data_IF_028544390511
#
_entry.id   IF_028544390511
#
_cell.length_a   1.000
_cell.length_b   1.000
_cell.length_c   1.000
_cell.angle_alpha   90.00
_cell.angle_beta   90.00
_cell.angle_gamma   90.00
#
_symmetry.space_group_name_H-M   'P 1'
#
loop_
_entity.id
_entity.type
_entity.pdbx_description
1 polymer ?
#
# COMPACT_ATOMS: atom_id res chain seq x y z
N UNK A 1 6.24 0.73 4.59
CA UNK A 1 7.69 0.77 5.00
C UNK A 1 8.88 1.85 4.35
N UNK A 2 8.59 1.43 3.19
CA UNK A 2 9.74 2.18 1.84
C UNK A 2 9.61 3.76 2.02
N UNK A 3 8.30 4.56 2.30
CA UNK A 3 8.02 5.46 2.53
C UNK A 3 8.78 6.33 3.71
N UNK A 4 8.05 5.96 4.72
CA UNK A 4 8.39 5.95 6.36
C UNK A 4 9.80 6.14 6.50
N UNK A 5 10.60 5.18 5.90
CA UNK A 5 12.07 5.01 6.03
C UNK A 5 13.49 5.72 5.33
N UNK A 6 12.40 6.51 4.36
CA UNK A 6 13.33 7.26 3.07
C UNK A 6 14.00 6.87 2.32
N UNK A 7 14.07 5.69 2.36
CA UNK A 7 14.42 4.62 1.00
C UNK A 7 14.13 5.22 -0.03
N UNK A 8 12.95 5.49 -0.48
CA UNK A 8 12.78 5.65 -1.61
C UNK A 8 11.88 4.82 -2.09
N UNK A 9 11.63 4.35 -3.51
CA UNK A 9 10.60 3.22 -3.91
C UNK A 9 11.57 2.41 -5.15
N UNK A 10 12.74 3.01 -5.15
CA UNK A 10 14.19 2.31 -6.38
C UNK A 10 14.39 1.08 -6.22
N UNK A 11 14.44 0.82 -4.83
CA UNK A 11 15.25 -0.14 -4.40
C UNK A 11 14.69 -1.71 -4.82
N UNK A 12 13.41 -1.42 -4.82
CA UNK A 12 12.44 -2.71 -5.20
C UNK A 12 12.44 -3.24 -6.88
N UNK A 13 13.09 -2.90 -7.15
CA UNK A 13 13.55 -3.12 -8.99
C UNK A 13 14.55 -4.20 -9.06
N UNK A 14 15.49 -3.85 -7.60
CA UNK A 14 16.76 -5.06 -7.65
C UNK A 14 16.51 -5.84 -7.03
N UNK A 15 14.90 -6.51 -6.19
CA UNK A 15 15.14 -7.62 -6.03
C UNK A 15 13.99 -8.90 -7.12
N UNK A 16 14.30 -9.82 -6.79
CA UNK A 16 13.75 -10.87 -7.45
C UNK A 16 12.21 -11.33 -6.96
N UNK A 17 11.10 -11.85 -7.76
CA UNK A 17 10.35 -12.15 -7.50
C UNK A 17 9.99 -13.01 -6.49
N UNK A 18 10.95 -13.84 -6.34
CA UNK A 18 11.16 -15.34 -5.13
C UNK A 18 11.66 -14.86 -3.75
N UNK A 19 12.37 -13.49 -3.49
CA UNK A 19 12.70 -12.49 -2.64
C UNK A 19 11.93 -12.34 -1.55
N UNK A 20 10.37 -11.93 -2.21
CA UNK A 20 9.16 -11.12 -2.18
C UNK A 20 7.94 -12.29 -1.55
N UNK A 21 8.04 -12.17 0.00
CA UNK A 21 7.11 -13.45 0.50
C UNK A 21 5.74 -12.58 0.28
N UNK A 22 5.81 -11.42 1.16
CA UNK A 22 4.84 -10.54 1.24
C UNK A 22 4.27 -9.61 0.90
N UNK A 23 3.27 -8.53 0.41
CA UNK A 23 3.46 -7.18 0.36
C UNK A 23 2.60 -6.45 1.02
N UNK A 24 3.06 -5.84 2.27
CA UNK A 24 1.44 -5.20 2.99
C UNK A 24 1.92 -3.73 2.04
N UNK A 25 0.07 -3.50 1.21
CA UNK A 25 -0.29 -2.59 0.50
C UNK A 25 -0.79 -1.62 0.78
N UNK A 26 -0.21 -0.66 1.54
CA UNK A 26 -0.98 0.48 2.17
C UNK A 26 -0.84 2.02 1.34
N UNK A 27 -1.82 2.62 2.16
CA UNK A 27 -1.51 3.77 1.37
C UNK A 27 -0.73 4.80 2.78
N UNK A 28 -0.18 6.40 2.56
CA UNK A 28 -0.13 7.48 3.33
C UNK A 28 -0.19 8.43 3.19
N UNK A 29 -0.78 10.12 4.10
CA UNK A 29 -1.68 10.71 3.67
C UNK A 29 -0.14 11.66 3.80
N UNK A 30 -0.62 12.87 3.31
CA UNK A 30 0.80 14.05 3.13
C UNK A 30 1.02 14.48 4.54
N UNK A 31 0.13 14.64 5.51
CA UNK A 31 0.12 15.08 6.64
C UNK A 31 -0.07 13.90 7.96
N UNK A 32 0.51 14.00 8.91
CA UNK A 32 1.84 14.55 9.52
C UNK A 32 3.03 14.37 7.89
N UNK A 33 3.83 15.23 8.47
CA UNK A 33 5.18 15.27 7.35
C UNK A 33 5.99 13.33 7.77
N UNK A 34 6.37 13.45 6.37
CA UNK A 34 7.24 11.61 6.20
C UNK A 34 7.60 11.07 7.75
N UNK A 35 8.86 11.80 8.21
CA UNK A 35 9.22 11.20 9.32
C UNK A 35 8.45 11.37 10.81
N UNK A 36 7.19 11.84 10.63
CA UNK A 36 6.28 11.73 11.88
C UNK A 36 5.69 10.84 11.71
N UNK A 37 5.32 10.15 10.53
CA UNK A 37 4.05 9.45 11.07
C UNK A 37 4.60 8.25 11.50
N UNK A 38 3.84 7.62 11.52
CA UNK A 38 3.63 6.53 12.51
C UNK A 38 2.52 4.87 11.69
N UNK A 39 2.09 3.85 12.50
CA UNK A 39 1.10 3.08 11.63
C UNK A 39 -0.43 3.77 11.61
N UNK A 40 -0.20 4.36 12.31
CA UNK A 40 -1.49 4.97 12.66
C UNK A 40 -2.23 5.96 11.66
N UNK A 41 -1.43 6.19 10.91
CA UNK A 41 -1.85 7.23 9.93
C UNK A 41 -1.66 6.50 8.65
N UNK A 42 -1.62 5.40 8.49
CA UNK A 42 -2.15 4.68 7.07
C UNK A 42 -3.11 5.13 6.73
N UNK A 43 -3.62 4.74 5.03
CA UNK A 43 -4.76 5.14 4.93
C UNK A 43 -5.30 4.19 3.47
N UNK A 44 -6.20 4.17 3.16
CA UNK A 44 -6.55 2.99 1.77
C UNK A 44 -6.34 3.68 0.97
N UNK A 45 -4.96 2.52 -0.08
CA UNK A 45 -4.95 2.61 -0.84
C UNK A 45 -5.56 3.42 -1.97
N UNK A 46 -5.05 4.51 -2.40
CA UNK A 46 -5.38 5.70 -3.18
C UNK A 46 -6.31 6.93 -2.69
N UNK A 47 -5.92 6.76 -1.44
CA UNK A 47 -6.66 8.26 -0.88
C UNK A 47 -5.08 8.88 -0.01
N UNK A 48 -3.90 8.15 -0.27
CA UNK A 48 -2.70 8.87 0.07
C UNK A 48 -1.77 9.69 -1.24
N UNK A 49 -0.60 9.94 -1.10
CA UNK A 49 0.40 10.31 -1.42
C UNK A 49 1.25 9.00 -2.31
N UNK A 50 1.15 8.41 -1.99
CA UNK A 50 2.51 7.13 -2.29
C UNK A 50 1.76 6.67 -3.62
N UNK A 51 2.87 6.42 -4.72
CA UNK A 51 2.72 6.31 -6.03
C UNK A 51 2.15 4.95 -6.47
N UNK A 52 1.68 4.30 -5.77
CA UNK A 52 0.80 2.77 -5.59
C UNK A 52 0.67 2.47 -7.05
N UNK A 53 0.37 3.09 -7.50
CA UNK A 53 0.41 2.78 -9.31
C UNK A 53 1.53 1.79 -9.67
N UNK A 54 2.32 3.03 -9.60
CA UNK A 54 3.79 2.87 -10.27
C UNK A 54 4.15 1.71 -9.78
N UNK A 55 3.89 1.42 -8.35
CA UNK A 55 5.14 0.31 -7.27
C UNK A 55 4.28 -0.92 -7.93
N UNK A 56 2.60 -0.86 -8.15
CA UNK A 56 2.13 -2.31 -8.77
C UNK A 56 2.67 -2.78 -9.65
N UNK A 57 2.78 -1.79 -10.54
CA UNK A 57 3.41 -2.07 -12.13
C UNK A 57 5.16 -3.04 -11.85
N UNK A 58 5.93 -1.94 -11.00
CA UNK A 58 7.03 -3.22 -10.92
C UNK A 58 6.91 -4.07 -10.40
N UNK A 59 6.02 -4.31 -9.28
CA UNK A 59 5.64 -6.18 -8.75
C UNK A 59 5.51 -6.98 -9.71
N UNK A 60 4.46 -5.99 -10.76
CA UNK A 60 4.23 -6.97 -12.00
C UNK A 60 5.29 -7.64 -12.88
N UNK A 61 6.05 -6.65 -12.90
CA UNK A 61 7.35 -6.30 -13.93
C UNK A 61 8.42 -7.67 -13.59
N UNK A 62 8.20 -7.73 -12.06
CA UNK A 62 9.59 -8.75 -11.39
C UNK A 62 8.71 -10.11 -11.58
N UNK A 63 7.43 -10.41 -11.65
CA UNK A 63 7.15 -11.39 -11.77
C UNK A 63 6.35 -11.53 -10.49
N UNK A 64 5.91 -11.06 -9.72
CA UNK A 64 5.20 -11.00 -8.10
C UNK A 64 3.66 -11.61 -8.42
N UNK A 65 3.40 -12.84 -8.09
CA UNK A 65 2.34 -13.47 -7.81
C UNK A 65 1.85 -13.55 -6.58
N UNK A 66 2.27 -13.02 -5.46
CA UNK A 66 1.76 -12.82 -3.86
C UNK A 66 0.50 -12.58 -3.77
N UNK A 67 -0.27 -12.20 -2.32
CA UNK A 67 -0.89 -11.34 -1.67
C UNK A 67 -0.65 -9.74 -1.61
N UNK A 68 -1.31 -9.12 -2.03
CA UNK A 68 -1.16 -8.03 -1.51
C UNK A 68 -1.92 -7.57 -0.33
N UNK A 69 -1.54 -7.25 0.82
CA UNK A 69 -2.27 -7.53 2.22
C UNK A 69 -2.48 -6.26 2.27
N UNK A 70 -4.12 -5.69 2.70
CA UNK A 70 -4.18 -3.94 3.42
C UNK A 70 -3.58 -4.34 5.17
N UNK A 71 -3.13 -3.63 5.78
CA UNK A 71 -2.50 -3.50 7.16
C UNK A 71 -2.90 -2.24 7.03
N UNK A 72 -3.95 -1.58 8.12
CA UNK A 72 -4.41 -0.42 8.99
C UNK A 72 -4.12 -0.19 9.84
N UNK A 73 -3.76 0.58 10.97
CA UNK A 73 -4.00 0.78 12.61
C UNK A 73 -4.40 2.45 12.62
N UNK A 74 -5.25 2.35 11.61
CA UNK A 74 -5.79 3.66 11.61
C UNK A 74 -6.62 3.60 12.46
N UNK A 75 -6.97 4.44 13.90
CA UNK A 75 -8.44 4.26 14.57
C UNK A 75 -9.19 4.70 14.13
N UNK A 76 -9.73 5.46 13.14
CA UNK A 76 -10.52 5.98 12.36
C UNK A 76 -11.65 5.04 12.01
N UNK A 77 -10.97 4.23 11.90
CA UNK A 77 -11.77 2.39 10.88
C UNK A 77 -12.04 1.40 12.26
N UNK A 78 -11.55 1.68 13.17
CA UNK A 78 -11.49 1.28 14.24
C UNK A 78 -13.00 1.01 14.73
N UNK A 79 -13.97 2.33 14.84
CA UNK A 79 -15.09 2.34 15.61
C UNK A 79 -16.36 2.57 14.24
N UNK A 80 -15.79 2.20 13.16
CA UNK A 80 -16.46 1.46 11.88
C UNK A 80 -16.74 0.16 12.10
N UNK A 81 -18.11 -0.28 11.28
CA UNK A 81 -18.30 -1.24 10.82
C UNK A 81 -17.18 -2.51 9.93
N UNK A 82 -17.05 -3.43 10.88
CA UNK A 82 -15.48 -3.83 10.24
C UNK A 82 -16.06 -4.60 8.84
N UNK A 83 -17.24 -4.76 8.77
CA UNK A 83 -17.15 -5.54 7.30
C UNK A 83 -17.50 -4.34 6.35
N UNK A 84 -17.63 -3.31 6.65
CA UNK A 84 -17.54 -1.90 5.54
C UNK A 84 -16.16 -1.79 5.77
N UNK A 85 -14.97 -1.74 6.43
CA UNK A 85 -14.35 -1.31 6.40
C UNK A 85 -13.62 -2.26 5.12
N UNK A 86 -13.41 -3.55 5.56
CA UNK A 86 -13.21 -4.44 4.74
C UNK A 86 -13.40 -4.55 3.16
N UNK A 87 -14.79 -4.31 3.24
CA UNK A 87 -14.62 -3.99 1.87
C UNK A 87 -14.77 -2.90 0.70
N UNK A 88 -14.51 -1.51 1.35
CA UNK A 88 -14.31 -0.46 1.06
C UNK A 88 -12.79 -0.30 0.73
N UNK A 89 -12.02 -1.52 1.89
CA UNK A 89 -10.76 -1.75 1.85
C UNK A 89 -9.70 -2.62 0.62
N UNK A 90 -10.73 -3.61 0.29
CA UNK A 90 -10.70 -4.34 -1.14
C UNK A 90 -11.17 -3.60 -2.10
N UNK A 91 -12.20 -2.75 -2.09
CA UNK A 91 -12.51 -2.06 -3.12
C UNK A 91 -11.74 -1.09 -3.94
N UNK A 92 -11.26 -0.38 -2.75
CA UNK A 92 -9.74 0.34 -3.28
C UNK A 92 -8.32 0.19 -3.39
N UNK A 93 -8.11 -1.36 -3.27
CA UNK A 93 -7.12 -2.01 -3.89
C UNK A 93 -7.50 -2.80 -4.96
N UNK A 94 -8.97 -3.00 -5.31
CA UNK A 94 -8.90 -3.64 -6.69
C UNK A 94 -8.79 -2.34 -7.78
N UNK A 95 -9.37 -1.17 -7.24
CA UNK A 95 -8.70 0.51 -8.17
C UNK A 95 -7.44 0.54 -8.50
N UNK A 96 -6.43 0.55 -7.86
CA UNK A 96 -5.28 0.68 -7.80
C UNK A 96 -4.89 -0.66 -8.71
N UNK A 97 -5.43 -1.56 -8.56
CA UNK A 97 -5.11 -2.66 -9.27
C UNK A 97 -5.30 -2.85 -10.67
N UNK A 98 -6.58 -2.18 -11.02
CA UNK A 98 -7.04 -1.91 -12.13
C UNK A 98 -6.39 -1.03 -13.10
N UNK A 99 -6.38 0.15 -12.53
CA UNK A 99 -5.12 1.31 -12.67
C UNK A 99 -3.44 0.86 -13.09
N UNK A 100 -3.31 0.03 -12.47
CA UNK A 100 -1.48 -0.60 -13.05
C UNK A 100 -1.47 -1.28 -13.79
N UNK A 101 -2.98 -2.20 -14.27
CA UNK A 101 -3.17 -3.39 -15.45
C UNK A 101 -4.18 -3.23 -16.68
N UNK A 102 -4.54 -1.52 -16.73
CA UNK A 102 -4.82 -0.89 -18.08
C UNK A 102 -4.05 -0.69 -18.88
#
# INVERSE_FOLDING_TARGET
>A
HLYRGGSGFGGLKQLSSNEIALCHFNDAPAVPPQFEQTDEDRVYPGEGILPLTSLLKDLISLGYEGYLSLELFNPQYWTKDLRQVARTGREKMEAVIRSATA
#
